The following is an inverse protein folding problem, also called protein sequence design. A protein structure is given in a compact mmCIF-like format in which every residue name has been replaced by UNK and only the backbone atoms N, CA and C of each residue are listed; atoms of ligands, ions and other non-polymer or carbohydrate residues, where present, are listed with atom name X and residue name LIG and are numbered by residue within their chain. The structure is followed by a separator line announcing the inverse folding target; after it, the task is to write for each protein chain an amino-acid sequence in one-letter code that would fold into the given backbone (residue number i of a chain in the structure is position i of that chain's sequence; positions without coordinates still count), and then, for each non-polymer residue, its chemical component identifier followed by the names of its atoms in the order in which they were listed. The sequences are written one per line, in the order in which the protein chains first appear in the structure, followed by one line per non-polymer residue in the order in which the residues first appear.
data_IF_175388362124
#
_entry.id   IF_175388362124
#
_cell.length_a   1.000
_cell.length_b   1.000
_cell.length_c   1.000
_cell.angle_alpha   90.00
_cell.angle_beta   90.00
_cell.angle_gamma   90.00
#
_symmetry.space_group_name_H-M   'P 1'
#
loop_
_entity.id
_entity.type
_entity.pdbx_description
1 polymer ?
#
# COMPACT_ATOMS: atom_id res chain seq x y z
N UNK A 1 3.14 5.25 13.31
CA UNK A 1 3.34 5.57 14.41
C UNK A 1 4.27 6.07 13.80
N UNK A 2 5.10 7.97 14.19
CA UNK A 2 6.62 7.60 14.00
C UNK A 2 6.84 9.04 14.86
N UNK A 3 7.75 9.33 15.04
CA UNK A 3 8.41 10.54 15.02
C UNK A 3 7.88 11.74 14.47
N UNK A 4 7.35 11.61 13.45
CA UNK A 4 6.76 12.18 12.22
C UNK A 4 5.23 12.63 13.02
N UNK A 5 4.67 11.72 13.11
CA UNK A 5 3.29 11.64 14.05
C UNK A 5 3.49 12.49 15.83
N UNK A 6 4.57 12.19 16.04
CA UNK A 6 4.74 12.48 17.69
C UNK A 6 4.44 10.94 17.98
N UNK A 7 4.40 10.11 17.50
CA UNK A 7 4.01 8.63 18.26
C UNK A 7 2.70 8.04 17.80
N UNK A 8 1.84 9.29 17.59
CA UNK A 8 -0.03 9.03 17.36
C UNK A 8 0.24 7.99 15.98
N UNK A 9 -0.64 6.95 15.97
CA UNK A 9 -1.48 6.22 14.86
C UNK A 9 -2.66 7.62 14.26
N UNK A 10 -1.86 7.65 13.15
CA UNK A 10 -3.17 8.89 12.04
C UNK A 10 -3.90 7.43 10.84
N UNK A 11 -5.06 7.58 11.26
CA UNK A 11 -5.88 6.94 10.57
C UNK A 11 -6.79 7.91 9.26
N UNK A 12 -7.32 7.74 8.13
CA UNK A 12 -7.99 7.73 7.02
C UNK A 12 -9.29 7.45 7.62
N UNK A 13 -10.29 7.98 8.01
CA UNK A 13 -11.69 7.26 8.56
C UNK A 13 -12.75 8.26 7.45
N UNK A 14 -12.96 6.88 6.49
CA UNK A 14 -14.40 7.06 5.60
C UNK A 14 -15.82 7.16 5.53
N UNK A 15 -15.74 6.97 7.46
CA UNK A 15 -17.38 7.13 7.63
C UNK A 15 -17.86 5.32 7.67
N UNK A 16 -19.56 5.51 7.91
CA UNK A 16 -20.35 4.21 7.60
C UNK A 16 -19.52 3.38 7.24
N UNK A 17 -19.77 2.05 7.80
CA UNK A 17 -19.20 0.92 6.99
C UNK A 17 -17.28 0.59 7.54
N UNK A 18 -16.80 1.36 8.09
CA UNK A 18 -15.58 1.17 8.14
C UNK A 18 -15.21 0.70 9.73
N UNK A 19 -16.19 0.47 10.57
CA UNK A 19 -16.64 0.23 11.67
C UNK A 19 -15.70 1.41 13.24
N UNK A 20 -14.98 2.12 12.40
CA UNK A 20 -14.27 3.31 13.45
C UNK A 20 -15.64 4.40 13.89
N UNK A 21 -16.00 4.48 14.92
CA UNK A 21 -16.41 5.64 15.74
C UNK A 21 -17.34 6.40 15.22
N UNK A 22 -18.54 6.04 14.65
CA UNK A 22 -20.07 6.49 13.99
C UNK A 22 -21.01 5.80 14.15
N UNK A 23 -22.13 5.67 15.22
CA UNK A 23 -23.34 5.36 14.53
C UNK A 23 -23.80 6.64 14.08
N UNK A 24 -23.44 7.08 12.63
CA UNK A 24 -24.02 8.39 11.91
C UNK A 24 -23.78 9.65 11.41
N UNK A 25 -22.14 9.47 10.99
CA UNK A 25 -21.78 10.43 11.16
C UNK A 25 -20.39 10.63 9.55
N UNK A 26 -20.62 11.91 9.39
CA UNK A 26 -19.64 12.08 8.12
C UNK A 26 -18.26 11.51 7.96
N UNK A 27 -18.30 11.12 6.51
CA UNK A 27 -17.02 10.38 6.11
C UNK A 27 -15.91 11.25 6.00
N UNK A 28 -15.20 11.28 5.73
CA UNK A 28 -13.41 11.87 5.52
C UNK A 28 -12.94 12.88 6.43
N UNK A 29 -12.28 11.82 7.11
CA UNK A 29 -11.86 12.35 8.25
C UNK A 29 -10.09 11.85 8.65
N UNK A 30 -9.19 12.60 8.79
CA UNK A 30 -8.28 11.83 9.88
C UNK A 30 -8.51 12.05 11.01
N UNK A 31 -8.16 10.67 11.71
CA UNK A 31 -8.13 11.09 13.32
C UNK A 31 -6.72 10.72 13.72
N UNK A 32 -6.40 11.70 14.72
CA UNK A 32 -5.58 10.67 15.66
C UNK A 32 -5.68 9.64 16.82
N UNK A 33 -5.02 8.83 16.95
CA UNK A 33 -5.24 7.50 18.34
C UNK A 33 -4.06 7.49 19.02
N UNK A 34 -4.08 7.59 20.48
CA UNK A 34 -3.08 7.59 21.17
C UNK A 34 -3.80 7.04 22.77
N UNK A 35 -2.76 5.47 22.80
CA UNK A 35 -3.06 4.52 24.11
C UNK A 35 -2.20 5.75 25.12
N UNK A 36 -2.89 5.96 26.07
CA UNK A 36 -2.30 6.51 27.01
C UNK A 36 -2.09 6.15 28.60
N UNK A 37 -3.28 4.87 28.25
CA UNK A 37 -2.99 3.74 29.52
C UNK A 37 -2.39 2.64 29.37
N UNK A 38 -1.59 2.77 27.97
CA UNK A 38 -1.08 1.16 27.86
C UNK A 38 -1.69 0.29 27.76
N UNK A 39 -3.70 0.06 27.63
CA UNK A 39 -3.89 -1.10 28.03
C UNK A 39 -4.08 -1.98 26.06
N UNK A 40 -3.22 -1.59 25.13
CA UNK A 40 -3.65 -2.22 23.85
C UNK A 40 -5.22 -0.92 23.60
N UNK A 41 -5.80 -0.72 23.80
CA UNK A 41 -7.30 -0.54 23.50
C UNK A 41 -7.54 0.73 23.35
N UNK A 42 -7.92 1.86 22.41
CA UNK A 42 -7.92 3.53 21.93
C UNK A 42 -9.51 3.30 22.68
N UNK A 43 -9.98 3.99 24.05
CA UNK A 43 -10.89 4.61 24.57
C UNK A 43 -11.37 6.05 24.19
N UNK A 44 -12.89 6.32 24.81
CA UNK A 44 -12.83 7.58 24.60
C UNK A 44 -12.05 8.80 25.19
N UNK A 45 -11.69 10.03 24.60
CA UNK A 45 -10.59 10.92 25.02
C UNK A 45 -9.28 10.42 23.93
N UNK A 46 -9.17 9.08 23.70
CA UNK A 46 -7.62 9.09 23.52
C UNK A 46 -7.90 8.67 21.85
N UNK A 47 -8.43 9.60 20.98
CA UNK A 47 -8.50 9.68 20.16
C UNK A 47 -8.95 11.28 19.69
N UNK A 48 -8.87 11.98 18.64
CA UNK A 48 -8.93 13.11 18.07
C UNK A 48 -9.47 13.16 16.51
N UNK A 49 -10.19 14.02 15.85
CA UNK A 49 -10.08 14.36 14.78
C UNK A 49 -9.36 15.48 14.53
N UNK A 50 -7.68 15.13 13.50
CA UNK A 50 -7.70 16.52 13.60
C UNK A 50 -7.53 17.12 12.21
N UNK A 51 -8.47 16.51 11.34
CA UNK A 51 -8.67 16.95 9.53
C UNK A 51 -10.24 16.42 8.98
N UNK A 52 -10.88 17.13 8.49
CA UNK A 52 -12.03 17.19 7.45
C UNK A 52 -11.63 17.56 6.52
N UNK A 53 -12.30 16.50 5.14
CA UNK A 53 -12.45 16.84 4.05
C UNK A 53 -13.54 16.03 3.30
N UNK A 54 -14.09 15.92 2.83
CA UNK A 54 -15.25 15.07 2.15
C UNK A 54 -14.59 14.18 0.87
N UNK A 55 -15.13 13.03 0.68
CA UNK A 55 -14.13 12.13 -0.32
C UNK A 55 -12.98 11.69 0.11
N UNK A 56 -12.38 12.15 1.12
CA UNK A 56 -11.18 11.29 1.87
C UNK A 56 -11.63 9.93 2.17
N UNK A 57 -10.26 8.77 1.29
CA UNK A 57 -10.36 7.53 1.29
C UNK A 57 -9.23 6.72 1.16
N UNK A 58 -8.10 6.94 1.50
CA UNK A 58 -7.25 6.17 1.70
C UNK A 58 -5.98 6.79 1.86
N UNK A 59 -5.40 7.56 1.34
CA UNK A 59 -3.82 8.39 1.26
C UNK A 59 -3.74 9.40 2.24
N UNK A 60 -2.61 9.16 3.44
CA UNK A 60 -2.19 9.95 4.41
C UNK A 60 -0.67 9.99 4.54
N UNK A 61 -0.47 11.14 4.76
CA UNK A 61 1.62 11.05 5.21
C UNK A 61 1.67 12.56 5.52
N UNK A 62 2.87 12.21 6.22
CA UNK A 62 3.11 13.68 7.09
C UNK A 62 4.58 13.71 6.88
N UNK A 63 4.82 14.86 6.16
CA UNK A 63 6.46 15.97 5.68
C UNK A 63 6.41 16.94 5.40
N UNK A 64 7.49 17.92 5.62
CA UNK A 64 7.79 19.43 5.66
C UNK A 64 6.97 20.03 6.85
N UNK A 65 6.52 20.01 8.11
CA UNK A 65 5.53 20.36 8.63
C UNK A 65 3.92 20.78 8.43
N UNK A 66 3.65 19.84 7.64
CA UNK A 66 2.28 19.46 7.04
C UNK A 66 1.62 17.47 7.19
N UNK A 67 0.69 17.82 6.89
CA UNK A 67 -0.63 16.63 7.04
C UNK A 67 -0.87 16.71 5.80
N UNK A 68 -1.06 15.53 5.18
CA UNK A 68 -1.46 15.06 3.81
C UNK A 68 -2.49 14.14 3.64
N UNK A 69 -3.49 14.36 2.86
CA UNK A 69 -4.76 13.19 2.68
C UNK A 69 -4.98 13.38 1.22
N UNK A 70 -5.61 12.45 0.72
CA UNK A 70 -6.04 12.32 -0.68
C UNK A 70 -7.73 12.10 -0.20
N UNK A 71 -8.59 12.37 -1.00
CA UNK A 71 -9.44 12.01 -1.93
C UNK A 71 -9.34 11.10 -3.30
N UNK A 72 -10.46 10.80 -3.96
CA UNK A 72 -10.32 10.46 -5.45
C UNK A 72 -9.67 10.68 -6.25
N UNK A 73 -9.41 12.59 -6.30
CA UNK A 73 -9.43 13.45 -7.24
C UNK A 73 -8.46 14.60 -7.24
N UNK A 74 -8.40 14.79 -5.35
CA UNK A 74 -7.36 15.54 -4.56
C UNK A 74 -6.31 15.31 -3.54
N UNK A 75 -5.33 15.82 -3.96
CA UNK A 75 -4.66 15.96 -2.26
C UNK A 75 -4.52 17.62 -1.80
N UNK A 76 -5.33 17.12 -0.21
CA UNK A 76 -5.36 18.67 0.62
C UNK A 76 -3.81 18.56 1.50
N UNK A 77 -3.81 19.39 2.35
CA UNK A 77 -3.07 19.65 3.40
C UNK A 77 -2.98 20.66 4.33
N UNK A 78 -2.82 20.38 5.66
CA UNK A 78 -2.88 20.90 6.70
C UNK A 78 -2.15 20.89 7.37
N UNK A 79 -1.70 22.74 8.18
CA UNK A 79 -0.12 22.43 9.15
C UNK A 79 -0.07 21.57 9.98
N UNK A 80 0.79 21.08 9.98
CA UNK A 80 1.02 20.01 11.12
C UNK A 80 1.62 19.97 12.29
N UNK A 81 1.93 20.24 13.59
CA UNK A 81 3.07 19.27 14.16
C UNK A 81 3.00 18.59 14.84
N UNK A 82 4.50 17.43 15.18
CA UNK A 82 4.39 16.07 15.70
C UNK A 82 3.62 15.75 16.84
N UNK A 83 2.61 15.73 17.05
CA UNK A 83 1.53 15.28 18.63
C UNK A 83 0.77 15.91 18.52
N UNK A 84 0.25 16.95 17.43
CA UNK A 84 -0.83 17.74 17.53
C UNK A 84 -2.42 16.63 18.05
N UNK A 85 -2.98 17.75 19.07
CA UNK A 85 -4.35 16.68 19.72
C UNK A 85 -5.67 18.14 19.51
N UNK A 86 -5.81 18.35 18.21
CA UNK A 86 -6.92 19.28 17.70
C UNK A 86 -7.43 19.58 16.78
N UNK A 87 -8.52 19.77 16.36
CA UNK A 87 -8.92 20.13 14.90
C UNK A 87 -7.75 21.24 14.62
N UNK A 88 -7.47 21.21 12.72
CA UNK A 88 -5.94 21.89 11.86
C UNK A 88 -7.32 22.91 11.19
N UNK A 89 -8.45 22.50 11.53
CA UNK A 89 -9.37 23.78 10.66
C UNK A 89 -9.05 23.50 8.85
N UNK A 90 -9.62 24.16 8.35
CA UNK A 90 -9.90 23.64 6.76
C UNK A 90 -8.31 23.66 6.26
N UNK A 91 -8.44 22.95 5.31
CA UNK A 91 -7.30 22.99 4.36
C UNK A 91 -6.68 23.18 2.91
N UNK A 92 -5.51 22.88 2.52
CA UNK A 92 -5.29 23.76 1.68
C UNK A 92 -5.00 22.28 0.31
N UNK A 93 -5.95 22.70 -1.02
CA UNK A 93 -5.92 22.12 -2.10
C UNK A 93 -4.57 22.01 -2.71
N UNK A 94 -3.77 21.03 -2.41
CA UNK A 94 -2.46 21.13 -3.60
C UNK A 94 -2.09 20.51 -4.41
N UNK A 95 -3.13 19.57 -5.06
CA UNK A 95 -3.00 18.60 -5.93
C UNK A 95 -4.06 18.35 -7.02
N UNK A 96 -4.78 18.23 -7.83
CA UNK A 96 -6.07 17.71 -8.48
C UNK A 96 -6.08 16.81 -9.47
N UNK A 97 -6.97 16.45 -10.45
CA UNK A 97 -6.86 15.82 -11.19
C UNK A 97 -6.82 14.70 -11.43
N UNK A 98 -6.56 13.98 -10.41
CA UNK A 98 -6.50 12.35 -10.38
C UNK A 98 -7.71 11.40 -10.31
N UNK A 99 -8.68 12.11 -10.74
CA UNK A 99 -9.84 11.57 -11.06
C UNK A 99 -10.63 11.76 -12.45
N UNK A 100 -9.64 11.53 -13.38
CA UNK A 100 -10.22 11.45 -14.53
C UNK A 100 -10.86 9.97 -15.05
N UNK A 101 -12.09 10.33 -14.93
CA UNK A 101 -12.92 8.96 -15.15
C UNK A 101 -13.26 8.68 -16.09
N UNK A 102 -12.87 8.07 -16.86
CA UNK A 102 -13.59 7.13 -18.25
C UNK A 102 -14.49 6.73 -17.88
N UNK A 103 -15.63 6.27 -18.97
CA UNK A 103 -17.10 4.97 -18.48
C UNK A 103 -16.22 4.59 -18.06
N UNK A 104 -17.32 3.84 -17.21
CA UNK A 104 -17.11 2.74 -15.98
C UNK A 104 -16.74 1.66 -17.03
N UNK A 105 -15.74 0.47 -16.70
CA UNK A 105 -15.71 -0.74 -17.47
C UNK A 105 -16.46 -1.52 -17.30
N UNK A 106 -16.80 -2.74 -17.85
CA UNK A 106 -17.81 -3.36 -17.03
C UNK A 106 -17.28 -4.62 -15.77
N UNK A 107 -17.39 -4.17 -15.02
CA UNK A 107 -16.87 -4.44 -13.46
C UNK A 107 -17.75 -6.15 -13.19
N UNK A 108 -17.36 -6.63 -12.85
CA UNK A 108 -18.21 -7.45 -11.56
C UNK A 108 -18.80 -7.10 -10.65
N UNK A 109 -19.44 -7.95 -9.74
CA UNK A 109 -20.36 -6.98 -8.73
C UNK A 109 -19.84 -6.91 -7.48
N UNK A 110 -18.28 -7.26 -7.55
CA UNK A 110 -17.45 -6.23 -6.68
C UNK A 110 -16.13 -5.15 -7.07
N UNK A 111 -16.48 -5.13 -8.48
CA UNK A 111 -15.22 -3.91 -8.56
C UNK A 111 -16.32 -2.72 -9.11
N UNK A 112 -15.49 -1.67 -8.55
CA UNK A 112 -16.30 0.09 -8.72
C UNK A 112 -16.86 0.04 -9.93
N UNK A 113 -17.93 0.60 -9.64
CA UNK A 113 -18.78 1.25 -11.17
C UNK A 113 -17.42 2.22 -11.49
N UNK A 114 -16.61 2.93 -10.50
CA UNK A 114 -15.72 3.90 -11.02
C UNK A 114 -14.36 3.68 -11.08
N UNK A 115 -14.36 2.06 -11.02
CA UNK A 115 -12.36 1.49 -10.99
C UNK A 115 -12.19 2.11 -9.47
N UNK A 116 -10.43 2.17 -9.99
CA UNK A 116 -9.90 2.22 -8.61
C UNK A 116 -9.57 3.50 -8.55
N UNK A 117 -10.39 4.18 -7.27
CA UNK A 117 -10.40 5.42 -6.30
C UNK A 117 -9.53 5.48 -4.88
N UNK A 118 -8.69 4.96 -4.77
CA UNK A 118 -7.39 5.52 -3.80
C UNK A 118 -6.51 5.79 -4.30
N UNK A 119 -5.48 7.13 -3.73
CA UNK A 119 -4.69 7.51 -4.20
C UNK A 119 -3.63 7.77 -3.15
N UNK A 120 -2.94 6.55 -3.01
CA UNK A 120 -1.80 6.41 -2.13
C UNK A 120 -0.42 7.47 -2.23
N UNK A 121 -0.44 7.92 -1.37
CA UNK A 121 0.59 9.14 -1.74
C UNK A 121 1.92 8.75 -0.44
N UNK A 122 2.84 9.24 -0.90
CA UNK A 122 3.55 9.18 -0.34
C UNK A 122 5.19 10.05 -0.32
N UNK A 123 6.15 10.48 0.75
CA UNK A 123 7.18 11.47 0.43
C UNK A 123 8.26 10.95 0.63
N UNK A 124 9.51 10.95 -0.11
CA UNK A 124 10.85 10.84 0.02
C UNK A 124 11.31 11.68 0.94
N UNK A 125 12.65 11.90 1.62
CA UNK A 125 13.14 13.09 2.35
C UNK A 125 14.19 14.01 2.08
N UNK A 126 13.72 14.32 0.71
CA UNK A 126 13.88 15.30 -0.37
C UNK A 126 13.07 16.03 -0.69
N UNK A 127 11.79 15.89 0.03
CA UNK A 127 10.39 16.29 -0.45
C UNK A 127 9.33 16.31 -1.67
N UNK A 128 10.14 15.30 -2.35
CA UNK A 128 9.10 14.72 -3.30
C UNK A 128 8.30 13.89 -2.94
N UNK A 129 6.90 14.22 -3.85
CA UNK A 129 5.73 13.38 -3.52
C UNK A 129 5.44 12.45 -4.41
N UNK A 130 4.94 11.11 -4.25
CA UNK A 130 5.24 10.19 -4.95
C UNK A 130 3.01 9.89 -4.80
N UNK A 131 2.46 9.58 -5.86
CA UNK A 131 0.89 9.71 -6.14
C UNK A 131 0.67 8.44 -6.87
N UNK A 132 0.09 7.22 -6.17
CA UNK A 132 -0.02 5.90 -7.13
C UNK A 132 -1.83 6.74 -7.55
N UNK A 133 -2.20 6.02 -8.82
CA UNK A 133 -2.87 6.00 -9.64
C UNK A 133 -3.53 5.11 -10.46
N UNK A 134 -4.44 4.31 -9.86
CA UNK A 134 -4.89 3.18 -10.34
C UNK A 134 -5.97 2.88 -11.68
N UNK A 135 -6.09 1.98 -12.33
CA UNK A 135 -7.09 2.38 -13.61
C UNK A 135 -8.40 2.17 -13.42
N UNK A 136 -9.14 2.69 -14.06
CA UNK A 136 -10.68 2.76 -14.13
C UNK A 136 -11.70 1.99 -14.17
N UNK A 137 -10.89 0.43 -14.94
CA UNK A 137 -11.64 -0.32 -15.30
C UNK A 137 -10.43 -1.63 -15.44
N UNK A 138 -10.65 -2.82 -15.34
CA UNK A 138 -9.61 -3.81 -14.81
C UNK A 138 -8.31 -4.39 -16.39
N UNK A 139 -9.07 -3.67 -17.62
CA UNK A 139 -8.36 -3.65 -18.73
C UNK A 139 -8.08 -2.34 -18.81
N UNK A 140 -7.28 -1.50 -19.05
CA UNK A 140 -7.25 -0.20 -19.28
C UNK A 140 -6.15 0.80 -20.14
N UNK A 141 -6.62 0.94 -21.53
CA UNK A 141 -4.82 1.42 -22.64
C UNK A 141 -5.08 2.84 -22.28
N UNK A 142 -5.58 3.61 -21.30
CA UNK A 142 -5.35 5.01 -20.90
C UNK A 142 -3.98 5.34 -20.45
N UNK A 143 -2.82 6.10 -20.99
CA UNK A 143 -1.91 6.48 -20.08
C UNK A 143 -2.25 7.50 -19.06
N UNK A 144 -3.74 7.63 -19.02
CA UNK A 144 -3.87 8.55 -17.78
C UNK A 144 -2.98 8.14 -16.92
N UNK A 145 -3.60 6.87 -16.12
CA UNK A 145 -3.87 6.51 -15.22
C UNK A 145 -2.54 5.17 -15.03
N UNK A 146 -2.78 4.23 -14.38
CA UNK A 146 -2.29 3.04 -14.02
C UNK A 146 -0.39 3.27 -13.74
N UNK A 147 -0.30 4.19 -12.84
CA UNK A 147 1.25 4.57 -12.71
C UNK A 147 1.39 5.77 -11.24
N UNK A 148 2.77 5.90 -10.70
CA UNK A 148 2.75 6.41 -9.84
C UNK A 148 3.74 7.78 -10.75
N UNK A 149 2.99 9.31 -10.47
CA UNK A 149 3.74 10.22 -10.58
C UNK A 149 4.29 11.06 -9.51
N UNK A 150 5.31 11.73 -9.85
CA UNK A 150 6.40 12.43 -8.72
C UNK A 150 6.45 13.99 -9.16
N UNK A 151 5.68 14.58 -7.46
CA UNK A 151 5.82 16.00 -7.60
C UNK A 151 6.64 16.52 -6.66
N UNK A 152 7.62 17.67 -6.65
CA UNK A 152 8.30 18.76 -5.73
C UNK A 152 7.27 19.79 -5.36
N UNK A 153 7.90 20.68 -3.99
CA UNK A 153 7.71 21.74 -3.81
C UNK A 153 5.95 22.07 -3.30
N UNK A 154 5.83 20.80 -2.88
CA UNK A 154 4.19 20.62 -2.37
C UNK A 154 4.14 20.84 -0.88
N UNK A 155 4.98 21.70 0.21
CA UNK A 155 5.47 21.45 1.20
C UNK A 155 6.18 23.31 1.42
N UNK A 156 6.37 23.73 0.40
CA UNK A 156 6.24 25.42 0.16
C UNK A 156 5.21 26.20 0.85
N UNK A 157 5.37 27.29 1.87
CA UNK A 157 4.54 27.51 2.76
C UNK A 157 2.86 28.57 1.69
N UNK A 158 4.13 29.44 0.40
CA UNK A 158 3.22 29.89 -0.52
C UNK A 158 3.56 28.97 -1.83
N UNK A 159 2.56 27.73 -2.51
CA UNK A 159 2.75 27.10 -3.56
C UNK A 159 2.74 28.24 -4.63
N UNK A 160 4.09 28.19 -5.44
CA UNK A 160 4.60 29.27 -5.77
C UNK A 160 3.84 29.12 -7.18
N UNK A 161 3.65 27.42 -7.48
CA UNK A 161 2.88 26.81 -8.63
C UNK A 161 1.49 26.91 -8.13
N UNK A 162 0.65 27.36 -7.21
CA UNK A 162 -0.54 26.94 -7.24
C UNK A 162 -0.78 25.61 -7.14
N UNK A 163 -2.04 25.13 -7.23
CA UNK A 163 -2.63 23.56 -7.31
C UNK A 163 -1.80 23.11 -8.43
N UNK A 164 -1.43 22.16 -8.14
CA UNK A 164 -0.44 21.19 -9.14
C UNK A 164 -1.60 20.27 -10.16
N UNK A 165 -1.42 20.24 -11.39
CA UNK A 165 -2.15 19.32 -11.85
C UNK A 165 -1.61 17.71 -11.85
N UNK A 166 -2.14 16.58 -11.36
CA UNK A 166 -1.72 15.66 -11.70
C UNK A 166 -1.14 15.23 -12.72
N UNK A 167 -1.02 15.28 -14.25
CA UNK A 167 -0.73 15.40 -14.94
C UNK A 167 0.68 15.94 -15.72
N UNK A 168 0.85 17.03 -14.53
CA UNK A 168 2.43 17.83 -14.50
C UNK A 168 2.96 16.96 -14.02
N UNK A 169 3.31 15.59 -13.23
CA UNK A 169 3.90 15.34 -12.52
C UNK A 169 4.56 14.48 -13.70
N UNK A 170 6.03 14.54 -12.83
CA UNK A 170 6.66 13.09 -13.40
C UNK A 170 6.30 11.89 -13.65
N UNK A 171 6.00 11.15 -14.74
CA UNK A 171 6.15 9.28 -14.88
C UNK A 171 6.70 8.77 -14.27
N UNK A 172 6.42 8.31 -12.68
CA UNK A 172 7.60 7.43 -12.23
C UNK A 172 7.67 6.36 -12.30
N UNK A 173 6.97 5.39 -12.38
CA UNK A 173 6.48 4.15 -12.72
C UNK A 173 5.18 4.47 -13.47
N UNK A 174 5.39 3.53 -14.63
CA UNK A 174 4.06 3.19 -15.75
C UNK A 174 3.67 1.74 -16.09
N UNK A 175 2.33 1.35 -16.11
CA UNK A 175 1.84 0.26 -16.23
C UNK A 175 1.78 -0.40 -15.09
N UNK A 176 1.08 0.25 -14.37
CA UNK A 176 0.71 -0.43 -12.81
C UNK A 176 -1.07 -0.41 -12.58
N UNK A 177 -1.28 -1.48 -12.89
CA UNK A 177 -2.65 -1.49 -13.20
C UNK A 177 -3.36 -0.89 -11.56
N UNK A 178 -2.68 -0.96 -10.48
CA UNK A 178 -3.40 -0.44 -8.87
C UNK A 178 -2.21 -0.57 -7.79
N UNK A 179 -1.14 0.03 -7.87
CA UNK A 179 -0.38 -0.49 -6.88
C UNK A 179 -0.60 0.31 -5.86
N UNK A 180 -1.01 -0.15 -4.88
CA UNK A 180 -2.14 0.27 -3.58
C UNK A 180 -0.61 0.83 -2.63
N UNK A 181 -0.29 -0.27 -1.98
CA UNK A 181 1.01 -0.43 -0.91
C UNK A 181 2.20 -0.21 -1.11
N UNK A 182 2.58 1.26 -0.77
CA UNK A 182 4.04 1.90 -1.04
C UNK A 182 5.12 2.06 0.28
N UNK A 183 5.83 1.76 -0.14
CA UNK A 183 7.15 1.94 1.34
C UNK A 183 8.82 2.28 1.02
N UNK A 184 8.93 3.10 1.30
CA UNK A 184 10.88 3.03 1.24
C UNK A 184 11.38 2.09 1.99
N UNK A 185 12.78 1.24 1.27
CA UNK A 185 12.82 0.08 1.88
C UNK A 185 13.96 0.22 2.62
N UNK A 186 14.90 1.62 2.76
CA UNK A 186 15.58 2.26 3.73
C UNK A 186 16.06 3.96 4.00
N UNK A 187 16.21 4.27 5.02
CA UNK A 187 16.54 5.64 4.66
C UNK A 187 16.93 6.68 3.83
N UNK A 188 17.93 5.79 2.81
CA UNK A 188 18.95 6.51 1.75
C UNK A 188 17.70 6.29 0.58
N UNK A 189 16.02 5.81 0.54
CA UNK A 189 15.38 6.36 -0.40
C UNK A 189 15.40 5.94 -1.67
N UNK A 190 16.54 5.33 -2.05
CA UNK A 190 16.99 5.36 -3.43
C UNK A 190 16.25 4.51 -4.44
N UNK A 191 14.96 3.37 -3.94
CA UNK A 191 14.15 2.73 -4.21
C UNK A 191 12.97 2.49 -3.69
N UNK A 192 11.83 2.76 -4.01
CA UNK A 192 10.24 2.91 -3.51
C UNK A 192 10.23 0.91 -3.87
N UNK A 193 9.19 0.41 -3.20
CA UNK A 193 8.73 -0.59 -2.92
C UNK A 193 7.31 -0.61 -3.55
N UNK A 194 6.85 -1.14 -4.03
CA UNK A 194 4.85 -1.38 -4.45
C UNK A 194 4.91 -2.54 -3.81
N UNK A 195 3.16 -2.94 -3.70
CA UNK A 195 2.41 -3.59 -4.04
C UNK A 195 1.48 -3.87 -5.32
N UNK A 196 1.26 -5.07 -6.35
CA UNK A 196 0.26 -4.44 -7.03
C UNK A 196 -0.96 -5.76 -7.26
N UNK A 197 -2.12 -4.64 -7.47
CA UNK A 197 -3.46 -5.54 -7.49
C UNK A 197 -3.66 -5.83 -8.63
N UNK A 198 -3.32 -7.39 -9.37
CA UNK A 198 -3.51 -7.95 -10.94
C UNK A 198 -4.87 -8.10 -10.99
N UNK A 199 -4.77 -8.69 -12.50
CA UNK A 199 -6.18 -8.02 -13.33
C UNK A 199 -7.46 -9.15 -12.95
N UNK A 200 -8.40 -8.76 -12.64
CA UNK A 200 -9.92 -9.81 -12.58
C UNK A 200 -9.72 -10.63 -14.08
N UNK A 201 -10.54 -11.75 -13.91
CA UNK A 201 -11.10 -12.56 -14.73
C UNK A 201 -10.72 -12.98 -16.40
N UNK A 202 -8.87 -12.84 -16.03
CA UNK A 202 -8.14 -13.60 -17.19
C UNK A 202 -8.27 -14.58 -17.65
N UNK A 203 -8.48 -14.30 -18.91
CA UNK A 203 -8.43 -15.57 -20.06
C UNK A 203 -7.74 -15.79 -21.32
N UNK A 204 -6.69 -16.91 -21.66
CA UNK A 204 -6.20 -16.91 -23.06
C UNK A 204 -6.29 -18.02 -23.18
N UNK A 205 -6.85 -18.00 -24.38
CA UNK A 205 -7.98 -19.37 -25.26
C UNK A 205 -6.60 -20.40 -25.79
N UNK A 206 -5.41 -19.86 -26.05
CA UNK A 206 -4.25 -20.61 -26.21
C UNK A 206 -3.26 -21.19 -25.36
N UNK A 207 -4.20 -20.67 -23.86
CA UNK A 207 -3.59 -21.01 -23.05
C UNK A 207 -4.75 -21.67 -21.90
N UNK A 208 -5.41 -22.31 -22.24
CA UNK A 208 -6.32 -23.32 -21.69
C UNK A 208 -7.78 -22.54 -21.94
N UNK A 209 -7.75 -21.04 -21.78
CA UNK A 209 -8.76 -20.13 -21.65
C UNK A 209 -9.18 -19.81 -20.74
N UNK A 210 -10.04 -19.89 -19.96
CA UNK A 210 -10.09 -19.28 -18.08
C UNK A 210 -9.10 -19.71 -17.08
N UNK A 211 -8.01 -18.70 -17.16
CA UNK A 211 -7.01 -19.54 -16.18
C UNK A 211 -6.82 -18.26 -14.63
N UNK A 212 -8.23 -17.83 -14.67
CA UNK A 212 -7.94 -16.05 -13.61
C UNK A 212 -7.97 -16.81 -12.45
N UNK A 213 -8.01 -18.54 -11.60
CA UNK A 213 -8.25 -18.91 -10.70
C UNK A 213 -6.75 -18.78 -9.67
N UNK A 214 -5.56 -18.45 -10.77
CA UNK A 214 -4.46 -18.91 -10.00
C UNK A 214 -3.11 -17.83 -10.91
N UNK A 215 -4.23 -17.06 -12.00
CA UNK A 215 -3.05 -15.72 -12.46
C UNK A 215 -4.39 -14.58 -12.54
N UNK A 216 -3.53 -14.17 -13.21
CA UNK A 216 -2.23 -13.21 -12.68
C UNK A 216 -1.73 -13.21 -11.38
N UNK A 217 -0.44 -13.39 -11.31
CA UNK A 217 0.08 -13.09 -9.99
C UNK A 217 -0.13 -11.51 -9.19
N UNK A 218 -0.54 -11.37 -8.08
CA UNK A 218 -0.26 -9.99 -7.55
C UNK A 218 1.38 -9.93 -7.63
N UNK A 219 1.46 -8.44 -7.63
CA UNK A 219 3.19 -8.24 -8.09
C UNK A 219 3.76 -7.50 -6.60
N UNK A 220 5.14 -7.93 -6.36
CA UNK A 220 5.60 -6.96 -4.98
C UNK A 220 6.89 -6.14 -6.52
N UNK A 221 6.68 -4.79 -6.36
CA UNK A 221 7.59 -4.24 -7.93
C UNK A 221 8.38 -2.91 -6.74
N UNK A 222 9.33 -3.18 -7.56
CA UNK A 222 10.72 -1.88 -7.40
C UNK A 222 10.64 -0.44 -8.51
N UNK A 223 10.85 0.66 -7.61
CA UNK A 223 11.01 1.34 -8.24
C UNK A 223 11.85 2.46 -8.12
N UNK A 224 13.15 1.92 -8.87
CA UNK A 224 14.59 2.67 -8.46
C UNK A 224 14.31 4.25 -8.83
N UNK A 225 14.91 5.20 -7.66
CA UNK A 225 14.83 6.22 -7.84
C UNK A 225 15.50 7.17 -9.11
N UNK A 226 16.60 6.74 -9.56
CA UNK A 226 17.11 7.02 -10.73
C UNK A 226 16.81 6.29 -12.11
N UNK A 227 15.74 5.93 -12.02
CA UNK A 227 15.31 5.04 -13.43
C UNK A 227 13.74 5.34 -13.40
N UNK A 228 13.62 6.40 -13.50
CA UNK A 228 11.92 7.04 -13.67
C UNK A 228 11.37 6.98 -15.18
N UNK A 229 10.13 6.09 -14.84
CA UNK A 229 9.42 6.17 -16.27
C UNK A 229 9.09 4.83 -16.57
N UNK A 230 10.30 3.63 -15.99
CA UNK A 230 9.85 2.87 -16.44
C UNK A 230 8.54 1.69 -16.78
N UNK A 231 8.20 0.76 -17.65
CA UNK A 231 7.06 0.55 -17.57
C UNK A 231 7.03 -0.83 -16.86
N UNK A 232 6.05 -1.41 -16.28
CA UNK A 232 5.87 -2.71 -15.40
C UNK A 232 4.69 -3.29 -16.00
N UNK A 233 3.99 -2.93 -17.10
CA UNK A 233 3.30 -4.11 -18.36
C UNK A 233 2.07 -3.63 -18.47
N UNK A 234 1.61 -3.30 -17.29
CA UNK A 234 -0.29 -3.04 -17.52
C UNK A 234 -0.35 -2.00 -18.44
N UNK A 235 -1.28 -2.36 -19.18
CA UNK A 235 -2.66 -3.38 -19.33
C UNK A 235 -2.14 -4.62 -20.43
N UNK A 236 -1.32 -4.10 -21.13
CA UNK A 236 -0.53 -5.36 -22.11
C UNK A 236 -0.13 -6.56 -21.92
N UNK A 237 0.82 -6.43 -19.93
CA UNK A 237 1.29 -7.68 -20.03
C UNK A 237 0.72 -8.31 -18.65
N UNK A 238 0.97 -9.56 -18.31
CA UNK A 238 0.45 -10.25 -16.78
C UNK A 238 1.97 -10.97 -16.62
N UNK A 239 1.80 -11.02 -15.32
CA UNK A 239 2.57 -12.05 -14.96
C UNK A 239 1.91 -13.35 -14.15
N UNK A 240 2.48 -14.40 -14.68
CA UNK A 240 2.58 -15.84 -14.35
C UNK A 240 2.79 -16.13 -13.30
N UNK A 241 1.45 -16.66 -12.13
CA UNK A 241 1.64 -17.31 -10.93
C UNK A 241 1.63 -18.61 -10.98
N UNK A 242 0.64 -19.66 -11.37
CA UNK A 242 0.87 -20.71 -12.00
C UNK A 242 -0.25 -20.92 -12.72
N UNK A 243 0.41 -21.89 -13.94
CA UNK A 243 -0.14 -21.91 -15.52
C UNK A 243 -0.11 -23.50 -15.38
N UNK A 244 -1.47 -24.18 -15.16
CA UNK A 244 -1.58 -25.83 -15.88
C UNK A 244 -1.72 -25.89 -17.15
N UNK A 245 -0.35 -25.66 -18.29
CA UNK A 245 -0.51 -25.76 -19.39
C UNK A 245 0.94 -25.94 -19.71
N UNK A 246 0.96 -27.03 -20.90
CA UNK A 246 2.14 -27.56 -21.41
C UNK A 246 3.14 -26.36 -22.27
N UNK A 247 3.07 -25.08 -22.11
CA UNK A 247 3.84 -23.81 -22.11
C UNK A 247 3.86 -22.91 -21.54
N UNK A 248 3.33 -23.39 -20.14
CA UNK A 248 3.67 -22.84 -19.15
C UNK A 248 5.57 -22.14 -18.75
N UNK A 249 5.83 -20.98 -18.79
CA UNK A 249 7.15 -20.35 -18.18
C UNK A 249 7.62 -20.43 -16.77
N UNK A 250 6.63 -20.67 -15.80
CA UNK A 250 6.71 -21.07 -14.69
C UNK A 250 6.36 -19.34 -13.78
N UNK A 251 6.41 -19.36 -12.58
CA UNK A 251 5.88 -17.93 -11.27
C UNK A 251 6.47 -16.99 -11.96
N UNK A 252 6.43 -15.67 -12.02
CA UNK A 252 7.43 -14.84 -12.58
C UNK A 252 7.64 -14.36 -13.97
N UNK A 253 7.37 -15.61 -14.68
CA UNK A 253 7.34 -14.91 -16.31
C UNK A 253 6.46 -14.15 -16.77
N UNK A 254 6.32 -13.23 -17.52
CA UNK A 254 5.94 -12.24 -18.26
C UNK A 254 4.91 -12.55 -19.66
N UNK A 255 3.76 -12.93 -19.65
CA UNK A 255 2.64 -12.84 -20.76
C UNK A 255 1.79 -11.70 -21.66
N UNK A 256 1.59 -11.60 -22.85
CA UNK A 256 0.61 -10.92 -22.95
C UNK A 256 -0.61 -10.81 -22.53
N UNK A 257 -1.72 -10.26 -23.09
CA UNK A 257 -2.79 -10.68 -23.08
C UNK A 257 -3.78 -11.07 -24.17
N UNK A 258 -2.71 -10.96 -25.21
CA UNK A 258 -2.40 -11.57 -27.01
C UNK A 258 -1.59 -12.52 -26.91
N UNK A 259 -1.38 -13.55 -27.53
CA UNK A 259 -0.06 -14.42 -28.32
C UNK A 259 0.56 -13.36 -29.12
N UNK A 260 0.07 -12.48 -29.58
CA UNK A 260 1.06 -11.82 -30.44
C UNK A 260 2.09 -10.59 -29.78
N UNK A 261 1.46 -10.31 -28.37
CA UNK A 261 1.98 -9.38 -27.24
C UNK A 261 2.94 -10.65 -26.48
N UNK A 262 3.08 -11.81 -26.57
CA UNK A 262 3.85 -12.51 -25.87
C UNK A 262 5.42 -11.69 -26.10
N UNK A 263 5.96 -12.22 -27.23
CA UNK A 263 7.43 -11.58 -27.47
C UNK A 263 7.41 -10.00 -27.33
N UNK A 264 6.39 -9.04 -26.70
CA UNK A 264 7.24 -7.81 -26.21
C UNK A 264 7.23 -7.51 -24.70
N UNK A 265 6.04 -8.72 -23.65
CA UNK A 265 6.13 -9.12 -22.88
C UNK A 265 7.13 -9.77 -21.98
N UNK A 266 7.44 -10.86 -22.86
CA UNK A 266 8.83 -11.33 -22.32
C UNK A 266 10.73 -10.75 -22.86
N UNK A 267 10.09 -9.52 -23.25
CA UNK A 267 11.48 -8.77 -23.03
C UNK A 267 11.46 -7.86 -21.77
N UNK A 268 12.99 -8.20 -21.32
CA UNK A 268 12.80 -7.36 -19.93
C UNK A 268 13.41 -5.87 -20.54
N UNK A 269 13.88 -5.88 -22.16
CA UNK A 269 14.01 -4.30 -22.44
C UNK A 269 12.60 -3.60 -22.64
N UNK A 270 11.44 -4.13 -22.57
CA UNK A 270 10.35 -3.45 -22.85
C UNK A 270 9.54 -3.08 -21.50
N UNK A 271 9.91 -4.45 -20.52
CA UNK A 271 9.40 -4.59 -19.23
C UNK A 271 9.78 -4.95 -18.63
N UNK A 272 9.70 -4.01 -16.88
CA UNK A 272 9.89 -4.13 -15.84
C UNK A 272 9.61 -5.44 -14.98
N UNK A 273 10.42 -6.58 -14.97
CA UNK A 273 9.42 -8.24 -14.01
C UNK A 273 9.60 -7.26 -12.70
N UNK A 274 8.55 -8.06 -11.72
CA UNK A 274 8.43 -7.95 -9.91
C UNK A 274 9.17 -8.58 -9.54
N UNK A 275 9.90 -8.35 -8.66
CA UNK A 275 10.93 -8.87 -7.66
C UNK A 275 10.06 -10.24 -7.29
N UNK A 276 9.00 -10.12 -6.99
CA UNK A 276 8.31 -11.56 -6.21
C UNK A 276 6.95 -11.74 -6.81
N UNK A 277 6.23 -12.51 -7.02
CA UNK A 277 5.17 -12.74 -7.56
C UNK A 277 4.28 -13.72 -6.47
N UNK A 278 3.09 -13.18 -5.97
CA UNK A 278 2.36 -13.58 -5.15
C UNK A 278 0.93 -14.34 -5.26
N UNK A 279 0.07 -14.85 -4.68
CA UNK A 279 -0.86 -15.63 -4.67
C UNK A 279 -2.13 -14.70 -5.62
N UNK A 280 -2.80 -15.00 -6.85
CA UNK A 280 -3.72 -14.27 -7.86
C UNK A 280 -4.72 -13.98 -6.58
N UNK A 281 -4.83 -12.90 -6.57
CA UNK A 281 -6.72 -12.61 -6.38
C UNK A 281 -6.28 -12.04 -4.64
N UNK A 282 -4.94 -11.64 -3.86
CA UNK A 282 -4.78 -11.40 -2.59
C UNK A 282 -4.96 -10.35 -2.22
N UNK A 283 -5.43 -9.43 -3.32
CA UNK A 283 -5.35 -8.00 -2.57
C UNK A 283 -4.89 -7.05 -2.03
N UNK A 284 -3.32 -7.05 -2.53
CA UNK A 284 -2.31 -6.73 -1.65
C UNK A 284 -2.33 -4.97 -1.36
N UNK A 285 -2.84 -4.37 -0.10
CA UNK A 285 -3.00 -3.05 -0.11
C UNK A 285 -1.98 -2.15 0.91
N UNK A 286 -1.56 -2.67 1.65
CA UNK A 286 -0.19 -1.98 2.68
C UNK A 286 0.87 -2.89 2.60
N UNK A 287 1.95 -2.34 2.85
CA UNK A 287 3.41 -2.41 2.68
C UNK A 287 4.38 -1.62 3.52
N UNK A 288 4.61 -2.52 4.86
CA UNK A 288 5.93 -1.77 5.63
C UNK A 288 6.81 -3.05 5.41
N UNK A 289 8.32 -1.95 5.38
CA UNK A 289 10.00 -2.61 6.20
C UNK A 289 9.38 -2.60 7.44
N UNK A 290 9.84 -3.67 8.03
CA UNK A 290 10.25 -3.38 9.87
C UNK A 290 11.69 -3.31 9.85
N UNK A 291 11.70 -2.32 11.15
CA UNK A 291 12.46 -1.51 11.75
C UNK A 291 13.02 -0.44 11.35
N UNK A 292 12.26 0.02 10.29
CA UNK A 292 13.02 1.40 9.38
C UNK A 292 13.79 2.22 10.39
N UNK A 293 13.17 2.39 11.61
CA UNK A 293 13.57 3.11 13.11
C UNK A 293 14.83 3.02 13.22
N UNK A 294 15.56 1.76 12.70
CA UNK A 294 16.76 0.99 13.70
C UNK A 294 17.56 0.78 12.69
N UNK A 295 19.39 1.49 13.23
CA UNK A 295 19.93 1.64 11.79
C UNK A 295 20.45 0.35 11.66
N UNK A 296 21.06 -0.89 13.13
CA UNK A 296 21.00 -1.95 13.11
C UNK A 296 20.73 -3.15 13.56
N UNK A 297 20.24 -3.92 13.68
CA UNK A 297 19.89 -5.28 14.66
C UNK A 297 20.02 -4.88 16.05
N UNK A 298 21.29 -4.36 16.58
CA UNK A 298 22.13 -4.18 17.58
C UNK A 298 20.85 -3.04 18.44
N UNK A 299 20.05 -2.12 17.33
CA UNK A 299 19.62 -0.93 18.40
C UNK A 299 18.00 -1.44 18.45
N UNK A 300 17.90 -2.78 17.59
CA UNK A 300 16.65 -3.61 18.07
C UNK A 300 16.53 -4.09 19.89
N UNK A 301 15.72 -3.18 20.44
CA UNK A 301 15.79 -3.50 22.52
C UNK A 301 14.56 -4.98 22.67
N UNK A 302 14.45 -5.76 22.36
CA UNK A 302 13.08 -6.95 22.47
C UNK A 302 13.67 -7.32 23.61
N UNK A 303 12.18 -7.58 24.78
CA UNK A 303 12.30 -7.83 26.23
C UNK A 303 13.33 -8.91 26.58
N UNK A 304 13.94 -9.83 25.59
CA UNK A 304 14.94 -10.90 26.54
C UNK A 304 16.29 -10.18 26.40
N UNK A 305 16.59 -9.18 26.20
CA UNK A 305 18.13 -8.76 26.44
C UNK A 305 18.03 -7.30 26.65
N UNK A 306 17.33 -7.16 28.01
CA UNK A 306 16.72 -5.56 28.46
C UNK A 306 17.73 -4.83 29.64
N UNK A 307 18.99 -5.36 29.66
CA UNK A 307 19.88 -5.18 30.59
C UNK A 307 20.57 -3.86 30.22
N UNK A 308 20.67 -4.03 28.90
CA UNK A 308 21.72 -3.15 28.35
C UNK A 308 20.79 -1.98 27.39
N UNK A 309 19.64 -1.44 27.65
CA UNK A 309 18.28 -0.75 27.21
C UNK A 309 17.68 0.07 28.37
N UNK A 310 17.53 1.19 27.95
CA UNK A 310 16.54 2.38 28.30
C UNK A 310 15.08 2.41 28.36
N UNK A 311 14.74 1.80 27.69
CA UNK A 311 12.97 1.27 27.12
C UNK A 311 13.32 -0.11 26.32
N UNK A 312 12.33 -0.30 26.80
CA UNK A 312 11.90 -1.86 26.65
C UNK A 312 10.83 -2.14 25.16
N UNK A 313 11.51 -2.75 24.38
CA UNK A 313 10.54 -3.03 23.26
C UNK A 313 9.14 -3.77 23.20
N UNK A 314 8.39 -3.72 22.90
CA UNK A 314 7.13 -4.97 22.74
C UNK A 314 7.07 -5.20 21.44
N UNK A 315 7.63 -4.77 20.49
CA UNK A 315 8.01 -5.07 19.25
C UNK A 315 7.89 -6.59 18.39
N UNK A 316 8.14 -6.80 17.45
CA UNK A 316 8.17 -8.27 16.78
C UNK A 316 9.63 -9.06 17.15
N UNK A 317 10.29 -9.84 16.51
CA UNK A 317 11.48 -10.06 17.00
C UNK A 317 12.73 -9.52 16.21
N UNK A 318 13.50 -9.53 17.09
CA UNK A 318 15.02 -8.37 15.98
C UNK A 318 15.16 -8.74 14.64
N UNK A 319 15.23 -10.51 14.53
CA UNK A 319 15.69 -11.05 13.63
C UNK A 319 14.78 -10.58 12.12
N UNK A 320 13.62 -10.27 12.13
CA UNK A 320 12.52 -9.57 11.23
C UNK A 320 13.15 -8.61 10.66
N UNK A 321 14.28 -7.81 10.96
CA UNK A 321 14.33 -6.79 10.47
C UNK A 321 15.20 -6.41 9.18
N UNK A 322 14.49 -5.39 8.52
CA UNK A 322 14.54 -5.06 7.00
C UNK A 322 13.85 -6.31 6.41
N UNK A 323 13.02 -6.98 6.84
CA UNK A 323 12.11 -8.02 6.40
C UNK A 323 10.55 -6.76 6.26
N UNK A 324 9.75 -7.00 5.05
CA UNK A 324 8.65 -6.95 4.51
C UNK A 324 7.31 -7.18 5.07
N UNK A 325 6.62 -6.68 5.50
CA UNK A 325 5.23 -7.05 5.38
C UNK A 325 3.99 -6.70 4.83
N UNK A 326 3.56 -7.38 4.10
CA UNK A 326 2.34 -7.22 3.13
C UNK A 326 0.45 -7.24 3.57
N UNK A 327 -0.52 -7.05 3.75
CA UNK A 327 -1.65 -6.83 4.18
C UNK A 327 -2.43 -7.29 3.07
N UNK A 328 -2.54 -8.59 3.02
CA UNK A 328 -3.27 -9.01 1.93
C UNK A 328 -4.94 -9.05 1.98
N UNK A 329 -5.47 -8.18 1.52
CA UNK A 329 -7.17 -7.47 1.99
C UNK A 329 -8.00 -8.79 1.49
N UNK A 330 -8.08 -9.63 0.65
CA UNK A 330 -8.46 -10.92 0.20
C UNK A 330 -9.34 -11.07 -0.83
N UNK A 331 -9.36 -12.22 -1.48
CA UNK A 331 -10.25 -11.67 -2.82
C UNK A 331 -11.77 -12.21 -2.88
N UNK A 332 -12.00 -11.83 -4.02
CA UNK A 332 -13.48 -11.68 -4.77
C UNK A 332 -13.70 -12.48 -5.95
N UNK A 333 -12.57 -12.60 -7.15
CA UNK A 333 -12.24 -13.24 -8.35
C UNK A 333 -11.63 -14.41 -8.07
N UNK A 334 -12.13 -15.39 -7.18
CA UNK A 334 -11.39 -16.67 -7.25
C UNK A 334 -12.40 -17.83 -6.45
N UNK A 335 -12.30 -18.64 -6.63
CA UNK A 335 -13.50 -19.56 -6.18
C UNK A 335 -13.45 -20.48 -4.60
N UNK A 336 -11.50 -20.65 -4.69
CA UNK A 336 -11.57 -20.67 -2.92
C UNK A 336 -10.90 -19.27 -2.65
N UNK A 337 -11.40 -18.89 -1.42
CA UNK A 337 -10.74 -17.61 -1.04
C UNK A 337 -9.19 -17.28 -0.62
N UNK A 338 -8.52 -16.49 -1.03
CA UNK A 338 -7.33 -16.46 -0.54
C UNK A 338 -7.03 -14.83 -0.06
N UNK A 339 -5.98 -14.43 0.58
CA UNK A 339 -5.51 -13.32 1.23
C UNK A 339 -6.23 -13.44 2.78
N UNK A 340 -6.70 -12.27 3.27
CA UNK A 340 -7.35 -12.48 4.66
C UNK A 340 -6.21 -12.31 5.83
N UNK A 341 -5.15 -11.77 5.12
CA UNK A 341 -4.06 -12.05 5.96
C UNK A 341 -3.05 -11.28 6.12
N UNK A 342 -1.97 -10.71 7.00
CA UNK A 342 -1.04 -10.32 6.59
C UNK A 342 0.09 -11.03 6.67
N UNK A 343 1.13 -11.08 5.70
CA UNK A 343 2.12 -12.34 4.92
C UNK A 343 3.79 -11.42 5.58
N UNK A 344 4.89 -12.13 5.86
CA UNK A 344 6.14 -11.94 5.85
C UNK A 344 7.03 -12.11 5.09
N UNK A 345 7.29 -11.27 3.62
CA UNK A 345 8.24 -11.69 3.00
C UNK A 345 10.37 -11.29 3.58
N UNK A 346 10.70 -12.50 3.92
CA UNK A 346 11.79 -12.68 4.05
C UNK A 346 12.60 -11.96 2.70
N UNK A 347 13.58 -11.32 2.54
CA UNK A 347 13.70 -10.48 1.18
C UNK A 347 15.65 -11.07 1.31
N UNK A 348 16.09 -10.98 0.19
CA UNK A 348 17.49 -10.98 0.06
C UNK A 348 17.45 -9.76 -0.29
N UNK A 349 19.49 -9.32 -0.18
CA UNK A 349 19.68 -8.06 -0.34
C UNK A 349 20.66 -7.64 -1.25
N UNK A 350 20.93 -6.65 -2.39
CA UNK A 350 22.24 -6.52 -2.71
C UNK A 350 23.29 -5.71 -1.77
N UNK A 351 24.48 -5.60 -2.68
CA UNK A 351 25.56 -5.23 -1.68
C UNK A 351 25.26 -3.57 -1.53
N UNK A 352 24.26 -3.02 -2.11
CA UNK A 352 23.40 -1.54 -1.97
C UNK A 352 22.50 -1.52 -1.08
N UNK A 353 22.23 -2.76 -0.52
CA UNK A 353 21.05 -3.03 0.39
C UNK A 353 19.39 -2.80 -0.16
N UNK A 354 19.64 -2.89 -2.02
CA UNK A 354 18.12 -3.15 -2.39
C UNK A 354 17.58 -4.34 -2.33
N UNK A 355 16.83 -4.59 -1.87
CA UNK A 355 15.77 -5.79 -2.43
C UNK A 355 15.89 -5.93 -3.44
N UNK A 356 16.49 -7.62 -3.78
CA UNK A 356 16.35 -8.01 -5.05
C UNK A 356 15.75 -9.40 -5.37
N UNK A 357 15.16 -10.06 -4.19
CA UNK A 357 14.25 -11.30 -4.46
C UNK A 357 13.81 -11.42 -2.80
N UNK A 358 12.77 -12.43 -3.09
CA UNK A 358 11.63 -12.77 -1.78
C UNK A 358 12.47 -14.20 -1.80
N UNK A 359 13.09 -14.31 -0.59
CA UNK A 359 13.53 -16.10 -0.37
C UNK A 359 12.21 -16.86 0.48
N UNK A 360 11.21 -16.57 0.96
CA UNK A 360 10.66 -17.25 1.81
C UNK A 360 9.01 -16.11 1.83
N UNK A 361 7.88 -16.79 1.73
CA UNK A 361 6.77 -15.70 2.23
C UNK A 361 6.11 -16.49 2.86
N UNK A 362 5.60 -16.08 4.60
CA UNK A 362 5.29 -16.72 5.31
C UNK A 362 4.07 -16.24 6.05
N UNK A 363 2.65 -16.99 5.95
CA UNK A 363 1.49 -16.52 7.04
C UNK A 363 1.99 -15.99 8.34
N UNK A 364 1.95 -15.02 8.77
CA UNK A 364 2.10 -14.03 10.05
C UNK A 364 0.97 -13.59 10.54
N UNK A 365 -0.15 -12.65 9.91
CA UNK A 365 -1.21 -13.01 11.00
C UNK A 365 -2.53 -12.69 10.22
N UNK A 366 -2.91 -14.00 10.70
CA UNK A 366 -4.41 -14.30 9.42
C UNK A 366 -5.73 -14.53 10.43
N UNK A 367 -6.59 -14.69 9.47
CA UNK A 367 -8.03 -15.17 9.87
C UNK A 367 -8.62 -16.56 8.92
N UNK A 368 -9.01 -17.10 9.54
CA UNK A 368 -9.36 -18.19 8.72
C UNK A 368 -10.42 -17.60 7.74
N UNK A 369 -10.73 -17.81 6.47
CA UNK A 369 -11.74 -17.33 5.70
C UNK A 369 -13.34 -18.27 6.21
N UNK A 370 -12.98 -19.27 6.52
CA UNK A 370 -14.16 -19.90 6.41
C UNK A 370 -14.74 -20.73 5.04
N UNK A 371 -15.86 -21.22 4.87
CA UNK A 371 -16.19 -22.01 3.82
C UNK A 371 -17.50 -20.67 3.13
N UNK A 372 -17.44 -19.63 3.88
CA UNK A 372 -18.34 -18.82 3.27
C UNK A 372 -17.92 -17.05 2.94
N UNK A 373 -16.74 -17.34 2.88
CA UNK A 373 -15.79 -15.80 2.44
C UNK A 373 -15.96 -15.10 3.76
N UNK A 374 -14.42 -14.58 4.35
CA UNK A 374 -14.47 -14.32 5.30
C UNK A 374 -15.35 -12.84 6.01
N UNK A 375 -15.88 -12.58 6.54
CA UNK A 375 -16.66 -11.34 6.67
C UNK A 375 -15.92 -10.83 8.07
N UNK A 376 -14.47 -11.25 8.61
CA UNK A 376 -14.25 -10.67 9.42
C UNK A 376 -13.09 -9.72 9.18
N UNK A 377 -11.60 -10.33 9.57
CA UNK A 377 -10.45 -9.46 9.15
C UNK A 377 -9.88 -9.67 7.63
N UNK A 378 -9.71 -8.27 7.60
CA UNK A 378 -9.51 -7.52 6.22
C UNK A 378 -8.10 -6.91 5.55
N UNK A 379 -6.73 -6.91 5.68
CA UNK A 379 -6.17 -5.69 5.95
C UNK A 379 -6.13 -4.80 4.99
N UNK A 380 -5.89 -3.54 5.26
CA UNK A 380 -5.31 -3.00 4.10
C UNK A 380 -4.51 -1.94 4.26
N UNK A 381 -4.03 -1.22 5.13
CA UNK A 381 -2.86 -0.31 5.84
C UNK A 381 -2.23 -1.30 6.90
N UNK A 382 -0.94 -0.65 6.47
CA UNK A 382 0.21 -1.80 7.79
C UNK A 382 1.00 -0.65 8.23
N UNK A 383 1.77 -0.55 9.86
CA UNK A 383 2.45 0.17 9.81
C UNK A 383 3.30 -0.28 11.20
N UNK A 384 4.31 -0.03 11.06
CA UNK A 384 5.35 0.05 12.49
C UNK A 384 5.65 1.06 13.24
N UNK A 385 5.02 0.79 14.36
CA UNK A 385 5.34 1.90 15.43
C UNK A 385 7.07 1.96 15.81
N UNK A 386 7.57 3.18 16.97
CA UNK A 386 8.53 3.02 16.99
C UNK A 386 8.89 2.45 18.09
N UNK A 387 8.04 1.20 18.71
CA UNK A 387 8.40 0.29 19.59
C UNK A 387 8.72 -1.08 18.72
N UNK A 388 7.98 -1.35 17.37
CA UNK A 388 8.03 -2.34 16.83
C UNK A 388 6.88 -3.09 16.64
N UNK A 389 5.81 -2.38 17.07
CA UNK A 389 4.50 -3.12 17.28
C UNK A 389 3.65 -3.00 15.88
N UNK A 390 3.31 -3.63 15.09
CA UNK A 390 3.25 -3.86 14.06
C UNK A 390 1.48 -3.32 14.16
N UNK A 391 1.09 -2.65 13.57
CA UNK A 391 -0.41 -1.60 13.19
C UNK A 391 -1.20 -2.43 11.73
N UNK A 392 -2.12 -2.81 12.00
CA UNK A 392 -2.85 -3.71 10.77
C UNK A 392 -4.49 -2.80 10.72
N UNK A 393 -4.74 -1.97 9.92
CA UNK A 393 -6.05 -1.83 9.61
C UNK A 393 -7.11 -2.87 9.00
N UNK A 394 -8.00 -2.27 9.30
CA UNK A 394 -9.44 -3.65 9.09
C UNK A 394 -10.57 -2.97 8.42
N UNK A 395 -10.44 -2.89 6.95
CA UNK A 395 -11.45 -2.21 6.66
C UNK A 395 -12.94 -3.03 7.11
N UNK A 396 -13.49 -4.06 6.64
CA UNK A 396 -14.88 -4.57 7.36
C UNK A 396 -15.35 -4.88 8.61
N UNK A 397 -14.18 -4.93 9.71
CA UNK A 397 -14.31 -5.05 10.71
C UNK A 397 -14.31 -3.36 11.84
N UNK A 398 -13.57 -2.57 10.88
CA UNK A 398 -13.51 -1.13 11.27
C UNK A 398 -12.23 -1.23 13.20
N UNK A 399 -11.71 -2.30 13.09
CA UNK A 399 -10.61 -2.21 13.83
C UNK A 399 -9.00 -2.10 13.06
N UNK A 400 -8.40 -1.12 14.34
CA UNK A 400 -6.75 -1.51 14.24
C UNK A 400 -6.42 -2.34 15.27
N UNK A 401 -5.98 -3.84 14.64
CA UNK A 401 -4.97 -4.27 15.33
C UNK A 401 -3.45 -4.03 15.84
N UNK A 402 -3.41 -4.26 16.95
CA UNK A 402 -1.78 -4.05 17.25
C UNK A 402 -1.15 -5.18 17.38
N UNK A 403 -0.53 -5.92 16.81
CA UNK A 403 0.30 -7.35 17.22
C UNK A 403 2.06 -6.68 17.42
N UNK A 404 2.09 -7.67 18.31
CA UNK A 404 3.55 -7.71 19.28
C UNK A 404 3.77 -9.06 19.63
N UNK A 405 5.19 -9.12 19.79
CA UNK A 405 5.39 -10.49 20.75
C UNK A 405 4.99 -10.61 22.02
N UNK A 406 4.09 -12.31 22.35
CA UNK A 406 3.85 -12.22 23.05
C UNK A 406 4.57 -11.97 24.95
N UNK A 407 3.86 -11.92 25.61
CA UNK A 407 4.01 -11.60 27.05
C UNK A 407 4.89 -13.05 27.23
N UNK A 408 5.89 -13.51 28.08
CA UNK A 408 6.11 -14.51 28.72
C UNK A 408 5.66 -15.10 29.47
#
# INVERSE_FOLDING_TARGET
SSPRTGGDVLVADIGPGTGFFTTGGEGGRVIALRDRDGSGKIEEGEWVVLARKSGLNHGLAVHGGYLFASTSDEVWRWPYSPGEWRDLGEGELVLTGMDQTGPPGPGGPLSSPLGHNTRTIIFDESGRLYVSVGSVANVDGDSYRSRIRRFQNLTEPNLAAGVVDFADGEVFADGLRNEVGLAWGDERQEVLYGVENGMDNLARSDLGGDIHEDNPAEELNAFPVSSPGRYYGYPRCFTEFKLDHERAEGKGAQWGLSESDDPYCKSEENVVRPIHSMQAHSAPLGLAFYGQDWKQVSDCCVRKNASACEEISEGLPCEYHGDLFVGFHGSWNRKEPTGHKVVRLVVSRDEGGRVVSVEEEEDFVWADPGPEWSTGFRPVDIAFGKQGALFVSSYKSGEILVVHSPSP
#
